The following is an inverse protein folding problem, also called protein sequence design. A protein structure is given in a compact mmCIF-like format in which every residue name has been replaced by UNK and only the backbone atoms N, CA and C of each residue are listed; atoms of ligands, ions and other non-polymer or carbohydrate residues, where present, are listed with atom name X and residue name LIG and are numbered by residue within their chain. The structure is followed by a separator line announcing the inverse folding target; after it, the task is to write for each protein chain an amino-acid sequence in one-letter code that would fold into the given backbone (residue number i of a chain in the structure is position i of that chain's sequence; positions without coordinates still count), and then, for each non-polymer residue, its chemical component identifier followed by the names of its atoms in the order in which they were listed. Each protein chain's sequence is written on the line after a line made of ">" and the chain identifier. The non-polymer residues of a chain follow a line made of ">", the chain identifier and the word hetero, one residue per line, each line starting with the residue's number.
data_IF_988268001659
#
_entry.id   IF_988268001659
#
_cell.length_a   1.000
_cell.length_b   1.000
_cell.length_c   1.000
_cell.angle_alpha   90.00
_cell.angle_beta   90.00
_cell.angle_gamma   90.00
#
_symmetry.space_group_name_H-M   'P 1'
#
loop_
_entity.id
_entity.type
_entity.pdbx_description
1 polymer ?
#
# COMPACT_ATOMS: atom_id res chain seq x y z
N UNK A 1 -20.10 -3.73 3.07
CA UNK A 1 -19.41 -3.09 4.13
C UNK A 1 -18.62 -1.81 4.10
N UNK A 2 -18.63 -0.68 4.49
CA UNK A 2 -18.49 1.04 4.15
C UNK A 2 -16.98 0.92 4.38
N UNK A 3 -16.39 0.94 3.68
CA UNK A 3 -14.34 0.67 3.61
C UNK A 3 -13.70 2.11 3.53
N UNK A 4 -13.00 2.54 4.14
CA UNK A 4 -12.19 3.37 4.36
C UNK A 4 -11.08 2.95 4.06
N UNK A 5 -10.17 3.33 2.47
CA UNK A 5 -8.44 2.45 2.36
C UNK A 5 -7.56 2.84 2.65
N UNK A 6 -6.30 2.64 3.13
CA UNK A 6 -5.43 3.45 3.11
C UNK A 6 -4.49 3.48 1.92
N UNK A 7 -4.16 4.91 1.12
CA UNK A 7 -3.98 4.49 -0.52
C UNK A 7 -2.52 5.44 -0.59
N UNK A 8 -1.34 4.71 -0.53
CA UNK A 8 -0.05 5.59 -0.97
C UNK A 8 0.01 5.85 -2.43
N UNK A 9 -0.82 5.40 -3.42
CA UNK A 9 -0.81 5.74 -4.48
C UNK A 9 0.55 4.26 -5.35
N UNK A 10 0.58 3.78 -4.43
CA UNK A 10 1.96 2.67 -4.63
C UNK A 10 1.04 1.38 -5.65
N UNK A 11 1.36 0.23 -6.21
CA UNK A 11 0.83 -0.55 -6.73
C UNK A 11 -0.31 -1.74 -5.68
N UNK A 12 0.34 -1.38 -5.11
CA UNK A 12 -0.39 -2.62 -3.44
C UNK A 12 -1.72 -1.53 -2.94
N UNK A 13 -1.61 -0.74 -2.76
CA UNK A 13 -2.55 0.26 -2.42
C UNK A 13 -3.75 0.95 -3.25
N UNK A 14 -3.38 0.73 -4.54
CA UNK A 14 -4.24 1.04 -5.74
C UNK A 14 -5.06 -0.30 -5.97
N UNK A 15 -4.47 -0.92 -5.77
CA UNK A 15 -5.17 -2.36 -6.30
C UNK A 15 -5.84 -3.22 -5.39
N UNK A 16 -5.89 -2.58 -3.77
CA UNK A 16 -6.69 -2.57 -2.66
C UNK A 16 -7.97 -1.88 -3.09
N UNK A 17 -7.28 -0.62 -3.46
CA UNK A 17 -8.74 0.26 -3.69
C UNK A 17 -9.75 -0.19 -4.82
N UNK A 18 -9.31 -0.37 -5.46
CA UNK A 18 -9.72 -1.16 -7.01
C UNK A 18 -10.67 -2.32 -6.61
N UNK A 19 -9.70 -3.21 -5.60
CA UNK A 19 -11.14 -4.63 -5.13
C UNK A 19 -12.02 -4.23 -4.38
N UNK A 20 -11.86 -3.00 -3.17
CA UNK A 20 -13.00 -2.56 -2.53
C UNK A 20 -13.97 -2.10 -3.36
N UNK A 21 -13.76 -1.02 -4.53
CA UNK A 21 -14.43 -0.24 -5.17
C UNK A 21 -15.22 -1.30 -5.53
N UNK A 22 -15.13 -2.73 -5.93
CA UNK A 22 -15.62 -3.87 -6.54
C UNK A 22 -16.81 -4.34 -5.72
N UNK A 23 -16.07 -4.77 -4.53
CA UNK A 23 -16.69 -5.78 -3.83
C UNK A 23 -17.54 -4.83 -2.55
N UNK A 24 -17.39 -3.98 -2.12
CA UNK A 24 -17.50 -3.25 -1.32
C UNK A 24 -18.02 -1.84 -1.71
N UNK A 25 -18.85 -1.26 -0.70
CA UNK A 25 -19.00 0.36 -0.68
C UNK A 25 -17.98 0.74 -0.15
N UNK A 26 -16.75 1.77 -1.35
CA UNK A 26 -15.38 2.51 -1.45
C UNK A 26 -15.78 4.22 -0.46
N UNK A 27 -15.55 4.09 0.57
CA UNK A 27 -16.19 5.93 1.17
C UNK A 27 -15.09 6.73 0.99
N UNK A 28 -13.59 6.18 0.96
CA UNK A 28 -12.90 7.16 1.02
C UNK A 28 -11.55 6.59 0.57
N UNK A 29 -10.33 7.15 -0.23
CA UNK A 29 -9.21 6.93 -0.08
C UNK A 29 -8.70 7.83 0.86
N UNK A 30 -7.57 7.61 1.74
CA UNK A 30 -6.68 8.23 2.62
C UNK A 30 -5.29 7.98 2.50
N UNK A 31 -4.21 9.39 2.38
CA UNK A 31 -3.15 9.27 2.32
C UNK A 31 -2.36 10.07 2.90
N UNK A 32 -1.23 9.94 3.32
CA UNK A 32 -0.91 10.33 4.23
C UNK A 32 0.83 11.13 3.93
N UNK A 33 0.89 12.63 4.41
CA UNK A 33 2.41 13.17 4.11
C UNK A 33 2.77 13.82 5.25
N UNK A 34 4.08 12.57 5.72
CA UNK A 34 4.90 12.69 6.48
C UNK A 34 6.30 12.82 6.18
N UNK A 35 6.44 13.99 5.64
CA UNK A 35 7.51 14.51 5.01
C UNK A 35 8.61 13.49 4.00
N UNK A 36 7.62 12.30 3.53
CA UNK A 36 8.26 11.62 2.91
C UNK A 36 9.19 12.27 1.54
N UNK A 37 10.61 11.42 1.27
CA UNK A 37 11.16 12.57 0.32
C UNK A 37 11.13 12.51 -1.01
N UNK A 38 9.47 11.56 -1.74
CA UNK A 38 9.21 11.64 -3.06
C UNK A 38 7.71 11.84 -2.18
N UNK A 39 6.96 13.34 -2.67
CA UNK A 39 5.51 13.41 -2.76
C UNK A 39 4.63 12.65 -3.93
N UNK A 40 5.59 12.67 -5.01
CA UNK A 40 4.82 12.17 -6.43
C UNK A 40 3.95 10.92 -6.13
N UNK A 41 3.96 9.71 -5.01
CA UNK A 41 3.17 9.08 -4.89
C UNK A 41 1.46 9.51 -4.26
N UNK A 42 1.27 10.90 -3.66
CA UNK A 42 0.77 11.42 -3.58
C UNK A 42 -0.77 11.80 -4.63
N UNK A 43 0.03 12.45 -5.28
CA UNK A 43 -0.41 12.67 -6.52
C UNK A 43 -1.06 11.21 -7.18
N UNK A 44 -0.52 10.31 -7.55
CA UNK A 44 -1.08 8.73 -7.92
C UNK A 44 -2.22 8.41 -6.88
N UNK A 45 -2.13 8.55 -5.67
CA UNK A 45 -3.58 8.26 -4.73
C UNK A 45 -4.61 9.33 -5.32
N UNK A 46 -4.03 10.39 -5.43
CA UNK A 46 -5.69 11.45 -5.93
C UNK A 46 -6.21 11.15 -7.04
N UNK A 47 -5.41 10.91 -7.78
CA UNK A 47 -5.52 10.27 -9.51
C UNK A 47 -6.77 9.02 -9.40
N UNK A 48 -6.24 8.30 -8.29
CA UNK A 48 -6.66 6.73 -7.94
C UNK A 48 -8.35 7.23 -7.40
N UNK A 49 -8.63 8.28 -6.45
CA UNK A 49 -9.61 8.73 -5.94
C UNK A 49 -10.25 9.31 -6.85
N UNK A 50 -10.12 10.16 -7.84
CA UNK A 50 -10.88 10.88 -8.58
C UNK A 50 -11.00 9.70 -9.98
N UNK A 51 -10.21 8.51 -10.28
CA UNK A 51 -11.06 7.86 -11.28
C UNK A 51 -12.24 6.90 -10.55
N UNK A 52 -12.26 6.44 -9.29
CA UNK A 52 -13.06 5.68 -8.42
C UNK A 52 -14.39 6.73 -7.58
N UNK A 53 -13.96 7.90 -8.08
CA UNK A 53 -15.16 9.03 -7.55
C UNK A 53 -15.17 8.95 -5.99
N UNK A 54 -14.44 8.73 -5.66
CA UNK A 54 -14.32 9.30 -3.81
C UNK A 54 -13.51 10.48 -3.42
N UNK A 55 -13.59 10.84 -2.25
CA UNK A 55 -13.10 11.51 -1.55
C UNK A 55 -11.64 11.18 -1.18
N UNK A 56 -10.47 12.27 -1.47
CA UNK A 56 -8.93 11.65 -1.44
C UNK A 56 -8.78 12.80 0.20
N UNK A 57 -8.99 12.02 1.17
CA UNK A 57 -8.12 13.01 2.28
C UNK A 57 -7.11 13.18 2.60
N UNK A 58 -6.09 14.08 2.21
CA UNK A 58 -5.39 13.88 2.80
C UNK A 58 -4.11 14.49 4.42
N UNK A 59 -4.31 13.43 5.14
CA UNK A 59 -3.31 13.92 6.43
C UNK A 59 -2.08 13.95 6.24
N UNK A 60 -1.95 15.09 7.17
CA UNK A 60 -0.41 15.59 7.06
C UNK A 60 -0.43 15.42 9.06
N UNK A 61 0.88 14.29 8.50
CA UNK A 61 2.17 14.66 9.94
C UNK A 61 3.58 14.89 9.44
N UNK A 62 3.73 15.78 10.31
CA UNK A 62 5.24 16.17 9.88
C UNK A 62 6.28 15.89 11.18
N UNK A 63 7.02 15.27 11.38
CA UNK A 63 8.32 15.38 12.04
C UNK A 63 9.68 15.64 11.47
N UNK A 64 10.40 16.09 11.60
CA UNK A 64 11.58 16.21 11.10
C UNK A 64 12.65 14.85 11.07
N UNK A 65 12.32 14.04 12.51
CA UNK A 65 13.04 12.68 12.42
C UNK A 65 12.63 11.60 11.40
N UNK A 66 11.43 11.97 11.23
CA UNK A 66 10.79 10.38 9.68
C UNK A 66 11.26 10.48 8.75
N UNK A 67 12.36 11.53 8.83
CA UNK A 67 13.35 11.19 6.85
C UNK A 67 13.99 9.86 6.63
N UNK A 68 14.42 9.01 7.30
CA UNK A 68 15.05 7.58 6.78
C UNK A 68 13.72 6.78 6.37
N UNK A 69 14.19 6.24 5.01
CA UNK A 69 14.01 4.78 4.45
C UNK A 69 12.45 3.89 5.66
N UNK A 70 13.14 3.23 6.71
CA UNK A 70 12.26 3.05 7.46
C UNK A 70 11.69 4.27 8.85
N UNK A 71 10.31 4.27 8.91
CA UNK A 71 9.83 5.08 9.44
C UNK A 71 9.21 4.06 11.06
N UNK A 72 9.98 3.80 11.80
CA UNK A 72 9.25 3.06 12.86
C UNK A 72 8.10 3.30 13.47
N UNK A 73 7.32 2.38 13.35
CA UNK A 73 5.85 2.53 14.32
C UNK A 73 4.68 3.11 12.64
N UNK A 74 5.14 3.51 11.80
CA UNK A 74 4.55 3.90 10.96
C UNK A 74 3.00 3.55 10.36
N UNK A 75 2.62 2.13 10.03
CA UNK A 75 1.37 1.92 10.17
C UNK A 75 0.52 1.67 10.78
N UNK A 76 1.39 1.86 12.48
CA UNK A 76 0.36 2.16 13.52
C UNK A 76 -0.02 3.28 13.58
N UNK A 77 0.38 4.37 13.25
CA UNK A 77 0.38 5.58 13.41
C UNK A 77 -0.81 6.18 12.31
N UNK A 78 -0.66 5.79 10.96
CA UNK A 78 -1.26 6.04 9.88
C UNK A 78 -2.92 5.35 10.51
N UNK A 79 -2.89 4.18 10.78
CA UNK A 79 -3.69 3.50 11.23
C UNK A 79 -4.35 4.13 12.38
N UNK A 80 -4.13 4.32 13.29
CA UNK A 80 -4.90 4.96 14.30
C UNK A 80 -5.52 6.18 14.16
N UNK A 81 -4.85 7.19 13.43
CA UNK A 81 -5.52 8.14 12.60
C UNK A 81 -6.64 8.07 11.90
N UNK A 82 -6.27 6.60 10.90
CA UNK A 82 -7.71 6.17 9.38
C UNK A 82 -8.83 6.07 10.45
N UNK A 83 -8.59 5.06 11.89
CA UNK A 83 -9.96 4.48 12.57
C UNK A 83 -10.70 5.99 13.38
N UNK A 84 -9.98 7.22 13.62
CA UNK A 84 -10.89 8.08 14.07
C UNK A 84 -11.70 8.83 13.21
N UNK A 85 -10.95 8.87 11.41
CA UNK A 85 -11.54 9.21 10.63
C UNK A 85 -12.85 8.36 9.91
N UNK A 86 -12.43 6.81 10.20
CA UNK A 86 -13.62 5.45 10.16
C UNK A 86 -14.69 5.89 10.89
N UNK A 87 -14.51 6.11 12.04
CA UNK A 87 -15.53 5.98 13.28
C UNK A 87 -16.42 7.19 12.77
N UNK A 88 -15.83 8.59 12.75
CA UNK A 88 -15.97 10.16 12.76
C UNK A 88 -17.07 10.11 11.12
N UNK A 89 -17.00 8.94 10.04
CA UNK A 89 -17.86 8.62 9.03
C UNK A 89 -18.86 7.66 8.80
N UNK A 90 -18.84 7.04 10.10
CA UNK A 90 -19.45 5.27 10.39
C UNK A 90 -18.99 4.67 9.13
N UNK A 91 -17.80 4.26 8.91
CA UNK A 91 -17.69 3.71 7.83
C UNK A 91 -17.71 2.54 9.02
N UNK A 92 -17.58 1.03 8.24
CA UNK A 92 -17.50 -0.52 9.12
C UNK A 92 -16.08 -0.62 8.89
N UNK A 93 -15.46 0.00 8.27
CA UNK A 93 -13.77 -0.77 7.87
C UNK A 93 -12.67 -0.11 7.45
N UNK A 94 -11.55 0.15 7.84
CA UNK A 94 -10.23 0.31 6.94
C UNK A 94 -9.78 -0.58 6.60
N UNK A 95 -9.13 -0.51 5.71
CA UNK A 95 -8.06 -1.50 4.92
C UNK A 95 -6.93 -0.78 4.21
N UNK A 96 -6.21 -2.14 4.31
CA UNK A 96 -4.59 -1.35 4.26
C UNK A 96 -3.51 -2.67 3.33
N UNK A 97 -2.55 -2.27 2.60
CA UNK A 97 -2.43 -3.19 1.57
C UNK A 97 -0.97 -4.31 2.11
N UNK A 98 -0.71 -3.88 2.96
CA UNK A 98 0.27 -5.11 3.66
C UNK A 98 0.05 -6.36 3.22
N UNK A 99 1.67 -6.49 2.77
CA UNK A 99 1.70 -8.31 2.01
C UNK A 99 2.80 -9.22 2.64
N UNK A 100 2.69 -10.33 2.06
CA UNK A 100 3.78 -10.76 3.12
C UNK A 100 4.93 -10.88 2.66
N UNK A 101 5.82 -10.11 1.77
CA UNK A 101 7.06 -9.88 1.44
C UNK A 101 7.32 -8.81 2.51
N UNK A 102 6.58 -7.96 2.81
CA UNK A 102 6.85 -7.13 3.55
C UNK A 102 7.40 -7.32 5.11
N UNK A 103 7.08 -8.59 5.21
CA UNK A 103 7.44 -9.14 6.82
C UNK A 103 8.92 -9.39 7.40
N UNK A 104 9.60 -9.45 6.44
CA UNK A 104 11.08 -9.42 6.92
C UNK A 104 11.55 -8.42 7.29
N UNK A 105 11.20 -6.87 6.43
CA UNK A 105 11.99 -5.50 7.03
C UNK A 105 10.79 -5.10 7.88
N UNK A 106 9.42 -5.31 7.90
CA UNK A 106 8.66 -3.87 8.93
C UNK A 106 7.78 -4.81 9.21
N UNK A 107 7.83 -5.19 10.97
CA UNK A 107 7.27 -5.84 12.39
C UNK A 107 5.84 -4.89 11.90
N UNK A 108 5.33 -3.61 11.62
CA UNK A 108 4.44 -3.53 11.56
C UNK A 108 3.10 -4.06 10.15
N UNK A 109 3.74 -4.88 9.53
CA UNK A 109 3.20 -5.46 8.44
C UNK A 109 2.62 -6.38 8.45
N UNK A 110 3.52 -7.45 9.80
CA UNK A 110 3.14 -8.79 10.01
C UNK A 110 1.41 -8.95 10.98
N UNK A 111 0.82 -10.52 10.49
CA UNK A 111 -0.10 -10.97 11.31
C UNK A 111 -0.35 -10.47 12.70
N UNK A 112 0.75 -10.80 13.04
CA UNK A 112 0.27 -10.70 14.76
C UNK A 112 -0.16 -9.16 14.80
N UNK A 113 0.75 -7.83 14.14
CA UNK A 113 0.67 -6.58 14.31
C UNK A 113 -0.72 -6.29 13.83
N UNK A 114 -1.16 -7.21 12.66
CA UNK A 114 -2.59 -6.89 12.00
C UNK A 114 -3.69 -7.10 13.50
N UNK A 115 -3.90 -8.33 13.78
CA UNK A 115 -4.57 -8.94 14.83
C UNK A 115 -4.91 -7.89 16.16
N UNK A 116 -3.27 -7.52 17.31
CA UNK A 116 -3.26 -6.76 18.13
C UNK A 116 -4.11 -5.26 17.66
N UNK A 117 -3.62 -5.22 16.78
CA UNK A 117 -4.05 -3.58 16.53
C UNK A 117 -5.47 -3.23 16.89
N UNK A 118 -6.23 -4.79 15.82
CA UNK A 118 -7.67 -4.46 15.56
C UNK A 118 -8.16 -5.07 16.98
N UNK A 119 -7.46 -5.27 17.56
CA UNK A 119 -7.84 -5.78 19.28
C UNK A 119 -8.34 -4.76 19.64
N UNK A 120 -7.09 -3.62 19.75
CA UNK A 120 -6.50 -2.53 20.99
C UNK A 120 -7.77 -1.53 19.89
N UNK A 121 -8.40 -1.47 18.71
CA UNK A 121 -8.82 -0.56 18.26
C UNK A 121 -10.59 -0.90 18.87
N UNK A 122 -10.79 -1.72 18.84
CA UNK A 122 -12.11 -2.72 19.47
C UNK A 122 -12.34 -1.99 20.76
N UNK A 123 -11.25 -2.06 21.53
CA UNK A 123 -11.59 -1.48 22.74
C UNK A 123 -11.43 -0.12 22.89
N UNK A 124 -10.80 0.87 21.93
CA UNK A 124 -10.49 2.09 21.97
C UNK A 124 -12.18 2.49 21.81
N UNK A 125 -12.59 2.13 21.08
CA UNK A 125 -14.29 2.42 20.22
C UNK A 125 -15.35 1.94 20.69
N UNK A 126 -14.96 0.99 21.82
CA UNK A 126 -16.24 0.37 22.41
C UNK A 126 -17.21 1.68 22.70
N UNK A 127 -18.58 1.36 22.42
CA UNK A 127 -19.67 2.03 22.87
C UNK A 127 -19.97 3.04 21.74
N UNK A 128 -19.18 3.55 21.11
CA UNK A 128 -18.55 4.69 20.01
C UNK A 128 -19.09 3.96 18.60
N UNK A 129 -18.06 3.17 17.94
CA UNK A 129 -18.09 2.61 16.98
C UNK A 129 -18.00 1.81 16.40
N UNK A 130 -17.86 0.24 15.66
CA UNK A 130 -17.22 -1.10 15.42
C UNK A 130 -16.91 -0.97 14.01
N UNK A 131 -15.19 -0.30 13.94
CA UNK A 131 -14.77 0.04 12.57
C UNK A 131 -13.82 -1.48 12.49
N UNK A 132 -13.56 -2.12 11.90
CA UNK A 132 -12.33 -3.83 11.62
C UNK A 132 -11.14 -2.99 10.63
N UNK A 133 -10.02 -3.70 11.01
CA UNK A 133 -8.78 -3.87 10.28
C UNK A 133 -9.03 -4.82 9.25
N UNK A 134 -8.99 -4.49 7.32
CA UNK A 134 -9.00 -5.26 6.64
C UNK A 134 -7.89 -5.14 5.83
N UNK A 135 -7.02 -6.37 6.05
CA UNK A 135 -5.65 -6.19 5.30
C UNK A 135 -6.00 -7.63 4.77
N UNK A 136 -6.61 -7.49 3.04
CA UNK A 136 -6.70 -8.83 2.39
C UNK A 136 -5.57 -9.83 2.07
N UNK A 137 -4.28 -8.75 1.53
CA UNK A 137 -3.05 -9.15 1.50
C UNK A 137 -1.93 -9.93 2.07
N UNK A 138 -2.30 -9.38 3.60
CA UNK A 138 -0.97 -9.64 4.63
C UNK A 138 -0.56 -10.65 4.59
N UNK A 139 -0.96 -12.25 4.34
CA UNK A 139 -0.35 -13.48 3.89
C UNK A 139 -0.26 -13.30 2.39
N UNK A 140 -0.26 -12.49 1.28
CA UNK A 140 0.10 -13.03 0.15
C UNK A 140 1.44 -12.31 -0.39
N UNK A 141 2.04 -12.58 -2.07
CA UNK A 141 2.87 -12.58 -2.61
C UNK A 141 2.35 -11.25 -2.99
N UNK A 142 3.49 -10.04 -3.56
CA UNK A 142 3.07 -9.12 -4.62
C UNK A 142 2.35 -9.54 -5.69
N UNK A 143 2.81 -10.55 -6.54
CA UNK A 143 2.80 -11.28 -7.63
C UNK A 143 0.75 -11.34 -7.28
N UNK A 144 0.35 -12.40 -6.27
CA UNK A 144 -1.12 -12.72 -6.14
C UNK A 144 -1.76 -10.65 -5.75
N UNK A 145 -1.18 -9.78 -5.90
CA UNK A 145 -1.48 -8.56 -5.92
C UNK A 145 -2.13 -8.06 -7.01
N UNK A 146 -0.82 -8.43 -8.32
CA UNK A 146 -0.76 -8.08 -9.35
C UNK A 146 -1.75 -8.84 -9.71
N UNK A 147 -2.32 -10.41 -9.59
CA UNK A 147 -2.79 -11.03 -10.17
C UNK A 147 -4.56 -10.28 -9.64
N UNK A 148 -4.99 -10.14 -8.78
CA UNK A 148 -6.10 -8.94 -7.85
C UNK A 148 -6.73 -7.98 -9.10
N UNK A 149 -5.18 -6.98 -9.21
CA UNK A 149 -5.19 -6.03 -10.11
C UNK A 149 -5.66 -6.39 -10.93
N UNK A 150 -5.29 -6.55 -11.78
CA UNK A 150 -6.10 -7.63 -13.06
C UNK A 150 -7.72 -7.66 -13.02
N UNK A 151 -7.73 -8.31 -12.34
CA UNK A 151 -9.21 -9.09 -12.29
C UNK A 151 -10.31 -8.00 -11.73
N UNK A 152 -9.34 -6.81 -11.14
CA UNK A 152 -10.48 -5.31 -10.80
C UNK A 152 -9.94 -4.07 -11.45
N UNK A 153 -9.64 -4.65 -12.88
CA UNK A 153 -9.20 -3.21 -13.34
C UNK A 153 -7.89 -1.99 -13.00
N UNK A 154 -7.39 -2.93 -11.82
CA UNK A 154 -6.45 -1.69 -11.98
C UNK A 154 -5.67 -0.87 -12.79
N UNK A 155 -5.23 0.43 -12.76
CA UNK A 155 -4.58 0.62 -14.26
C UNK A 155 -3.40 0.87 -13.72
N UNK A 156 -2.37 0.10 -13.87
CA UNK A 156 -1.00 -0.33 -12.94
C UNK A 156 -0.15 1.10 -13.70
N UNK A 157 -0.45 1.49 -14.53
CA UNK A 157 0.38 2.54 -15.37
C UNK A 157 0.27 4.35 -14.54
N UNK A 158 -0.94 3.73 -13.63
CA UNK A 158 -1.16 4.88 -12.72
C UNK A 158 -0.71 4.37 -11.60
N UNK A 159 -0.19 3.78 -11.34
CA UNK A 159 0.42 3.78 -9.61
C UNK A 159 2.05 4.25 -9.87
N UNK A 160 3.05 4.58 -8.75
CA UNK A 160 4.00 5.10 -8.60
C UNK A 160 4.24 3.88 -7.55
N UNK A 161 6.05 3.34 -7.56
CA UNK A 161 6.66 2.13 -6.92
C UNK A 161 8.17 3.07 -6.32
N UNK A 162 8.35 3.47 -7.34
CA UNK A 162 10.08 3.96 -7.52
C UNK A 162 10.70 4.83 -6.16
N UNK A 163 11.29 4.58 -5.45
CA UNK A 163 11.86 5.46 -4.10
C UNK A 163 12.93 6.54 -4.20
N UNK A 164 12.93 6.61 -5.97
CA UNK A 164 14.06 8.16 -6.38
C UNK A 164 13.52 9.03 -7.06
N UNK A 165 12.38 8.86 -7.17
CA UNK A 165 11.04 10.17 -7.32
C UNK A 165 11.16 10.92 -8.95
N UNK A 166 12.07 10.12 -9.93
CA UNK A 166 12.62 10.69 -10.93
C UNK A 166 11.43 10.74 -12.01
N UNK A 167 11.58 11.43 -13.25
CA UNK A 167 10.34 11.60 -13.89
C UNK A 167 9.92 9.72 -14.49
N UNK A 168 10.86 9.01 -14.51
CA UNK A 168 9.74 7.45 -14.98
C UNK A 168 10.45 6.96 -13.45
N UNK A 169 9.98 5.34 -13.53
CA UNK A 169 11.24 4.53 -12.44
C UNK A 169 12.24 4.06 -12.85
N UNK A 170 13.05 3.95 -11.90
CA UNK A 170 14.70 3.94 -12.20
C UNK A 170 14.97 2.76 -12.91
N UNK A 171 14.21 1.56 -12.30
CA UNK A 171 14.54 0.01 -12.39
C UNK A 171 15.58 -0.65 -11.73
N UNK A 172 15.94 0.50 -10.89
CA UNK A 172 17.65 -0.72 -10.10
C UNK A 172 16.93 -0.01 -8.57
N UNK A 173 16.12 0.21 -7.82
CA UNK A 173 16.01 0.11 -6.75
C UNK A 173 15.00 -0.86 -6.18
N UNK A 174 15.19 -1.52 -5.20
CA UNK A 174 14.37 -2.73 -4.18
C UNK A 174 12.96 -2.49 -4.60
N UNK A 175 11.62 -1.53 -4.72
CA UNK A 175 10.69 -1.94 -4.60
C UNK A 175 10.69 -1.20 -6.26
N UNK A 176 11.24 -1.55 -7.07
CA UNK A 176 11.22 -1.45 -8.95
C UNK A 176 11.53 -2.74 -8.92
N UNK A 177 12.61 -3.38 -8.38
CA UNK A 177 13.00 -4.75 -8.58
C UNK A 177 11.59 -5.53 -8.51
N UNK A 178 11.22 -5.23 -7.01
CA UNK A 178 9.75 -6.15 -6.91
C UNK A 178 9.11 -6.17 -7.75
N UNK A 179 8.67 -4.74 -8.10
CA UNK A 179 7.17 -4.85 -8.90
C UNK A 179 7.76 -5.65 -9.71
N UNK A 180 8.77 -5.46 -10.51
CA UNK A 180 8.83 -6.28 -12.04
C UNK A 180 8.84 -8.13 -11.78
N UNK A 181 9.60 -8.34 -10.92
CA UNK A 181 9.73 -9.35 -10.19
C UNK A 181 7.77 -9.82 -10.13
N UNK A 182 7.52 -9.23 -9.61
CA UNK A 182 5.59 -9.30 -9.52
C UNK A 182 4.82 -9.67 -10.51
N UNK A 183 5.26 -8.46 -11.23
CA UNK A 183 4.36 -8.95 -12.61
C UNK A 183 5.06 -10.22 -13.35
N UNK A 184 6.49 -10.50 -13.18
CA UNK A 184 6.92 -11.60 -14.03
C UNK A 184 6.41 -12.63 -13.50
N UNK A 185 6.00 -12.90 -12.33
CA UNK A 185 5.51 -13.92 -11.43
C UNK A 185 4.16 -14.14 -11.83
N UNK A 186 3.63 -13.11 -11.61
CA UNK A 186 2.16 -13.24 -12.37
C UNK A 186 1.89 -13.34 -13.47
N UNK A 187 2.58 -13.82 -14.19
CA UNK A 187 2.46 -13.44 -15.69
C UNK A 187 2.11 -12.59 -16.64
N UNK A 188 1.90 -11.60 -15.90
CA UNK A 188 0.93 -10.00 -16.31
C UNK A 188 2.53 -9.16 -17.32
N UNK A 189 1.78 -8.49 -18.33
CA UNK A 189 2.73 -7.50 -18.82
C UNK A 189 2.80 -6.55 -17.91
N UNK A 190 3.85 -5.69 -17.45
CA UNK A 190 3.96 -4.88 -16.55
C UNK A 190 4.12 -2.93 -17.46
N UNK A 191 3.09 -2.64 -17.57
CA UNK A 191 3.16 -1.12 -18.23
C UNK A 191 3.87 -0.03 -17.99
N UNK A 192 4.57 -1.09 -16.69
CA UNK A 192 5.82 0.41 -16.37
C UNK A 192 6.87 1.14 -17.51
N UNK A 193 6.65 2.49 -17.49
CA UNK A 193 8.09 2.96 -18.04
C UNK A 193 9.67 3.30 -17.24
N UNK A 194 10.24 2.39 -17.07
CA UNK A 194 11.75 2.32 -16.50
C UNK A 194 12.80 2.63 -17.21
N UNK A 195 13.72 3.41 -16.68
CA UNK A 195 15.33 3.72 -17.26
C UNK A 195 16.00 2.78 -17.45
N UNK A 196 15.51 1.91 -16.50
CA UNK A 196 16.48 0.31 -16.74
C UNK A 196 15.38 -1.03 -16.80
N UNK A 197 15.04 -1.55 -17.55
CA UNK A 197 14.20 -2.10 -17.30
C UNK A 197 14.21 -3.46 -17.27
N UNK A 198 15.72 -3.83 -17.29
CA UNK A 198 16.51 -5.34 -17.62
C UNK A 198 17.19 -5.34 -16.27
N UNK A 199 17.66 -4.35 -15.35
CA UNK A 199 18.28 -4.80 -14.14
C UNK A 199 17.69 -5.63 -13.20
N UNK A 200 16.52 -5.97 -12.83
CA UNK A 200 16.37 -6.70 -12.02
C UNK A 200 16.41 -8.17 -12.75
N UNK A 201 16.07 -8.74 -13.49
CA UNK A 201 17.09 -9.78 -13.86
C UNK A 201 18.28 -10.32 -13.19
N UNK A 202 18.86 -9.83 -12.64
CA UNK A 202 20.12 -9.61 -12.12
C UNK A 202 20.46 -9.78 -10.86
N UNK A 203 19.22 -8.83 -10.54
CA UNK A 203 19.08 -8.60 -9.18
C UNK A 203 18.39 -9.66 -8.73
N UNK A 204 17.61 -10.28 -9.02
CA UNK A 204 17.16 -11.39 -8.51
C UNK A 204 17.87 -12.32 -8.46
N UNK A 205 18.47 -13.04 -9.43
CA UNK A 205 19.49 -14.04 -9.56
C UNK A 205 20.26 -13.90 -8.12
N UNK A 206 20.47 -12.54 -8.32
CA UNK A 206 21.86 -12.25 -7.35
C UNK A 206 21.17 -12.84 -5.71
N UNK A 207 20.21 -12.55 -5.61
CA UNK A 207 19.11 -12.82 -4.10
C UNK A 207 19.14 -14.47 -4.14
N UNK A 208 18.56 -14.81 -4.94
CA UNK A 208 18.69 -16.81 -4.78
C UNK A 208 19.80 -17.19 -4.92
N UNK A 209 21.03 -16.80 -5.15
CA UNK A 209 22.33 -17.42 -4.85
C UNK A 209 22.84 -16.93 -3.37
N UNK A 210 22.12 -16.34 -2.62
CA UNK A 210 22.25 -15.94 -1.45
C UNK A 210 21.89 -16.83 -0.58
N UNK A 211 20.39 -17.48 -0.85
CA UNK A 211 19.76 -17.74 -0.32
C UNK A 211 20.20 -19.77 0.10
N UNK A 212 20.74 -19.93 -0.69
CA UNK A 212 21.12 -21.29 -1.03
C UNK A 212 22.58 -21.12 0.34
N UNK A 213 23.20 -20.14 0.51
CA UNK A 213 24.80 -20.57 1.58
C UNK A 213 23.98 -20.46 2.63
#
# INVERSE_FOLDING_TARGET
>A
MKTIVICSGGLDSVSLAHKIAAEQELLALVSFDYGQRHKKELDFAADCARRLGVPHXXGHYAEETMRSTVVPNRNAIMLTIAFGLAAAQQADAVAIAVHGGDHFIYPDCRPGFIDSFNAMQAHALEGYANVKLFAPYVTVSKAAIVTDGVKYGTPFGGTWSCYKGGFRHCGRCGTCVERREAFHLAGVTDPTDYEDPDFWVAATHAYAAQEVR
#
